data_IF_286936804106
#
_entry.id   IF_286936804106
#
_cell.length_a   1.000
_cell.length_b   1.000
_cell.length_c   1.000
_cell.angle_alpha   90.00
_cell.angle_beta   90.00
_cell.angle_gamma   90.00
#
_symmetry.space_group_name_H-M   'P 1'
#
loop_
_entity.id
_entity.type
_entity.pdbx_description
1 polymer ?
#
# COMPACT_ATOMS: atom_id res chain seq x y z
N UNK A 1 -7.37 15.40 -5.64
CA UNK A 1 -6.29 14.52 -5.61
C UNK A 1 -6.27 13.42 -4.99
N UNK A 2 -5.42 12.04 -5.66
CA UNK A 2 -5.40 10.61 -5.23
C UNK A 2 -4.20 11.22 -3.93
N UNK A 3 -4.85 9.91 -2.48
CA UNK A 3 -4.24 10.22 -1.55
C UNK A 3 -3.89 8.42 -1.62
N UNK A 4 -2.64 8.04 -1.36
CA UNK A 4 -2.15 6.81 -1.26
C UNK A 4 -1.29 6.28 0.12
N UNK A 5 -1.89 7.02 1.02
CA UNK A 5 -1.76 7.05 2.57
C UNK A 5 -2.88 5.93 3.07
N UNK A 6 -2.46 5.11 3.62
CA UNK A 6 -2.94 4.10 4.27
C UNK A 6 -2.82 4.35 6.17
N UNK A 7 -3.71 4.19 6.88
CA UNK A 7 -3.52 3.92 8.16
C UNK A 7 -2.71 2.42 8.19
N UNK A 8 -2.39 2.09 9.42
CA UNK A 8 -1.52 0.57 9.82
C UNK A 8 -3.34 -0.33 9.60
N UNK A 9 -3.94 0.24 10.54
CA UNK A 9 -5.59 -0.87 10.20
C UNK A 9 -5.89 -1.09 8.62
N UNK A 10 -6.02 0.25 8.23
CA UNK A 10 -6.98 -0.05 6.65
C UNK A 10 -5.45 -0.51 6.23
N UNK A 11 -4.11 -0.44 6.22
CA UNK A 11 -3.50 -1.29 5.32
C UNK A 11 -3.25 -2.87 5.40
N UNK A 12 -3.60 -3.44 6.72
CA UNK A 12 -3.88 -4.56 7.54
C UNK A 12 -5.32 -5.08 5.84
N UNK A 13 -6.48 -4.01 6.58
CA UNK A 13 -7.74 -4.49 5.73
C UNK A 13 -7.26 -4.39 4.01
N UNK A 14 -6.57 -3.80 3.54
CA UNK A 14 -6.30 -4.13 2.05
C UNK A 14 -5.40 -4.96 1.56
N UNK A 15 -4.46 -5.36 2.33
CA UNK A 15 -3.46 -6.29 2.49
C UNK A 15 -4.58 -8.16 1.91
N UNK A 16 -5.44 -8.03 2.89
CA UNK A 16 -7.04 -8.77 2.83
C UNK A 16 -7.50 -8.88 1.70
N UNK A 17 -7.64 -7.88 1.00
CA UNK A 17 -8.79 -8.05 -0.20
C UNK A 17 -7.32 -8.32 -1.73
N UNK A 18 -6.31 -7.95 -1.44
CA UNK A 18 -4.93 -8.05 -2.29
C UNK A 18 -4.82 -9.68 -2.46
N UNK A 19 -4.85 -10.17 -1.12
CA UNK A 19 -4.38 -11.16 -1.32
C UNK A 19 -5.05 -12.52 -1.15
N UNK A 20 -6.58 -12.12 -1.60
CA UNK A 20 -7.41 -13.11 -2.17
C UNK A 20 -8.54 -12.68 -2.86
N UNK A 21 -8.45 -11.72 -3.56
CA UNK A 21 -9.52 -10.89 -4.56
C UNK A 21 -8.94 -11.96 -5.81
N UNK A 22 -10.15 -12.14 -6.58
CA UNK A 22 -11.76 -11.65 -6.58
C UNK A 22 -12.50 -12.38 -5.31
N UNK A 23 -13.46 -11.55 -4.20
CA UNK A 23 -13.90 -12.40 -3.28
C UNK A 23 -14.59 -12.10 -2.89
N UNK A 24 -16.04 -12.50 -2.51
CA UNK A 24 -17.44 -12.37 -2.23
C UNK A 24 -17.55 -11.25 -1.12
N UNK A 25 -18.02 -10.04 -1.37
CA UNK A 25 -18.00 -9.28 0.22
C UNK A 25 -18.20 -9.69 1.58
N UNK A 26 -19.44 -10.62 1.60
CA UNK A 26 -19.33 -11.74 2.25
C UNK A 26 -18.41 -12.20 3.06
N UNK A 27 -17.08 -13.16 1.95
CA UNK A 27 -16.21 -13.54 2.39
C UNK A 27 -14.82 -12.37 3.02
N UNK A 28 -15.24 -11.14 2.58
CA UNK A 28 -14.71 -10.59 3.15
C UNK A 28 -14.60 -10.22 4.34
N UNK A 29 -15.80 -10.11 4.53
CA UNK A 29 -16.94 -9.72 6.08
C UNK A 29 -16.35 -10.69 7.01
N UNK A 30 -16.35 -12.32 6.23
CA UNK A 30 -15.71 -13.30 7.45
C UNK A 30 -13.92 -13.08 8.41
N UNK A 31 -13.25 -12.82 6.66
CA UNK A 31 -12.21 -12.52 6.94
C UNK A 31 -11.43 -11.39 8.03
N UNK A 32 -12.83 -10.10 7.82
CA UNK A 32 -12.06 -8.91 8.33
C UNK A 32 -12.74 -9.13 9.82
N UNK A 33 -13.51 -10.31 10.19
CA UNK A 33 -13.85 -10.78 11.46
C UNK A 33 -13.37 -11.81 12.63
N UNK A 34 -12.12 -12.64 11.02
CA UNK A 34 -11.16 -13.09 11.93
C UNK A 34 -9.93 -12.32 12.41
N UNK A 35 -9.76 -12.09 11.18
CA UNK A 35 -8.15 -11.22 11.18
C UNK A 35 -8.21 -9.95 12.13
N UNK A 36 -9.18 -8.92 11.96
CA UNK A 36 -9.35 -7.52 12.57
C UNK A 36 -10.00 -7.47 13.67
N UNK A 37 -10.97 -8.59 14.21
CA UNK A 37 -12.31 -8.43 14.91
C UNK A 37 -12.87 -7.38 14.54
N UNK A 38 -13.42 -6.91 13.76
CA UNK A 38 -14.48 -6.13 12.55
C UNK A 38 -15.62 -6.73 12.48
N UNK A 39 -16.74 -6.02 13.11
CA UNK A 39 -18.37 -6.22 12.70
C UNK A 39 -18.23 -6.01 11.15
N UNK A 40 -19.53 -6.72 10.27
CA UNK A 40 -19.99 -6.15 9.20
C UNK A 40 -19.84 -4.79 8.99
N UNK A 41 -20.84 -3.92 9.64
CA UNK A 41 -20.87 -2.92 8.97
C UNK A 41 -19.60 -2.21 9.25
N UNK A 42 -18.33 -2.10 9.60
CA UNK A 42 -17.45 -1.60 10.03
C UNK A 42 -16.69 -2.24 8.55
N UNK A 43 -17.18 -3.46 8.68
CA UNK A 43 -16.37 -3.80 7.17
C UNK A 43 -16.51 -3.27 5.83
N UNK A 44 -18.10 -3.19 5.92
CA UNK A 44 -18.87 -2.58 4.67
C UNK A 44 -18.24 -0.88 4.33
N UNK A 45 -18.40 -0.58 5.45
CA UNK A 45 -17.80 1.36 5.87
C UNK A 45 -16.86 1.52 5.41
N UNK A 46 -15.67 1.01 5.58
CA UNK A 46 -14.18 0.98 5.53
C UNK A 46 -13.67 0.51 3.86
N UNK A 47 -14.85 -0.73 3.39
CA UNK A 47 -14.87 -1.10 2.18
C UNK A 47 -15.37 0.25 1.02
N UNK A 48 -15.80 0.41 1.71
CA UNK A 48 -17.08 1.68 0.52
C UNK A 48 -15.88 2.91 0.57
N UNK A 49 -14.89 3.22 1.75
CA UNK A 49 -14.51 4.28 1.55
C UNK A 49 -13.13 4.19 0.98
N UNK A 50 -12.77 2.93 0.74
CA UNK A 50 -11.59 2.46 -0.20
C UNK A 50 -11.75 2.63 -1.53
N UNK A 51 -13.37 1.96 -1.89
CA UNK A 51 -13.78 2.06 -3.14
C UNK A 51 -14.04 3.56 -4.13
N UNK A 52 -14.45 4.63 -2.74
CA UNK A 52 -14.20 5.74 -3.31
C UNK A 52 -13.30 6.25 -3.65
N UNK A 53 -12.07 6.10 -2.94
CA UNK A 53 -10.62 6.64 -3.15
C UNK A 53 -9.84 5.97 -4.48
N UNK A 54 -10.48 5.00 -4.85
CA UNK A 54 -10.54 4.04 -6.19
C UNK A 54 -9.62 2.82 -6.14
N UNK A 55 -9.08 2.46 -5.18
CA UNK A 55 -8.37 1.75 -4.88
C UNK A 55 -9.01 -0.03 -5.06
N UNK A 56 -10.16 -0.05 -4.56
CA UNK A 56 -10.57 -0.95 -4.69
C UNK A 56 -12.41 -0.72 -5.33
N UNK A 57 -13.14 -2.11 -5.99
CA UNK A 57 -14.06 -2.03 -6.15
C UNK A 57 -15.17 -3.17 -5.71
N UNK A 58 -16.35 -3.06 -5.95
CA UNK A 58 -17.71 -3.94 -6.12
C UNK A 58 -18.47 -3.65 -6.49
N UNK A 59 -18.30 -5.16 -7.66
CA UNK A 59 -18.96 -4.69 -8.58
C UNK A 59 -20.22 -6.01 -8.35
N UNK A 60 -21.70 -5.98 -7.89
CA UNK A 60 -22.57 -7.27 -7.39
C UNK A 60 -22.03 -8.11 -6.58
N UNK A 61 -21.36 -7.59 -5.74
CA UNK A 61 -20.77 -8.24 -3.95
C UNK A 61 -19.49 -8.89 -4.93
N UNK A 62 -18.77 -9.01 -5.63
CA UNK A 62 -17.62 -9.49 -6.06
C UNK A 62 -16.30 -7.93 -5.80
N UNK A 63 -15.67 -8.62 -4.90
CA UNK A 63 -14.61 -7.17 -4.26
C UNK A 63 -12.96 -7.56 -5.27
N UNK A 64 -12.97 -6.69 -5.99
CA UNK A 64 -11.61 -6.53 -6.23
C UNK A 64 -10.95 -5.47 -6.50
N UNK A 65 -9.48 -5.34 -6.90
CA UNK A 65 -8.93 -4.47 -7.10
C UNK A 65 -8.26 -3.50 -8.33
N UNK A 66 -8.90 -2.54 -7.97
CA UNK A 66 -8.62 -1.21 -9.22
C UNK A 66 -7.36 -1.29 -9.76
N UNK A 67 -6.38 -0.96 -8.37
CA UNK A 67 -5.27 -0.91 -8.35
C UNK A 67 -4.51 -2.09 -7.47
N UNK A 68 -3.65 -2.63 -8.62
CA UNK A 68 -2.40 -3.65 -8.02
C UNK A 68 -2.07 -3.06 -6.27
N UNK A 69 -1.33 -4.25 -5.32
CA UNK A 69 -0.95 -3.72 -4.48
C UNK A 69 0.72 -2.92 -4.45
N UNK A 70 1.55 -3.48 -5.35
CA UNK A 70 2.65 -3.01 -5.92
C UNK A 70 2.60 -1.92 -6.67
N UNK A 71 1.33 -1.54 -7.33
CA UNK A 71 1.65 0.18 -8.28
C UNK A 71 0.89 0.61 -7.17
N UNK A 72 0.01 0.08 -6.56
CA UNK A 72 -0.25 1.38 -4.53
C UNK A 72 0.81 1.90 -4.12
N UNK A 73 2.14 1.03 -3.49
CA UNK A 73 3.09 1.14 -2.75
C UNK A 73 4.33 1.67 -3.29
N UNK A 74 4.17 1.76 -4.94
CA UNK A 74 4.69 2.65 -5.66
C UNK A 74 4.75 3.57 -5.44
N UNK A 75 3.39 4.15 -5.76
CA UNK A 75 2.92 5.24 -5.28
C UNK A 75 2.94 6.32 -4.42
N UNK A 76 2.50 5.51 -3.29
CA UNK A 76 2.57 5.72 -1.89
C UNK A 76 3.99 6.11 -2.07
N UNK A 77 5.24 5.69 -1.83
CA UNK A 77 6.34 5.60 -1.61
C UNK A 77 6.98 6.44 -3.05
N UNK A 78 6.56 7.00 -3.43
CA UNK A 78 6.62 8.04 -4.84
C UNK A 78 5.90 9.68 -3.71
N UNK A 79 4.95 9.83 -3.80
CA UNK A 79 4.13 10.50 -2.81
C UNK A 79 4.78 11.01 -1.71
N UNK A 80 5.50 10.04 -0.56
CA UNK A 80 5.97 10.64 0.41
C UNK A 80 7.59 10.94 0.02
N UNK A 81 7.91 10.86 -0.44
CA UNK A 81 9.17 11.20 -0.77
C UNK A 81 8.83 12.86 -1.90
N UNK A 82 8.29 13.23 -2.26
CA UNK A 82 8.11 14.31 -2.79
C UNK A 82 7.17 15.13 -1.48
N UNK A 83 6.41 14.31 -1.01
CA UNK A 83 6.20 15.34 -0.08
C UNK A 83 6.90 15.82 1.22
N UNK A 84 7.63 14.90 1.59
CA UNK A 84 8.58 14.77 3.17
C UNK A 84 9.87 15.20 2.45
N UNK A 85 10.20 14.96 1.13
CA UNK A 85 11.74 15.42 0.52
C UNK A 85 12.05 16.09 -0.38
N UNK A 86 10.87 16.94 -0.78
CA UNK A 86 10.49 17.78 -1.75
C UNK A 86 11.26 17.15 -3.41
N UNK A 87 10.72 15.72 -3.69
CA UNK A 87 10.93 14.91 -4.30
C UNK A 87 12.16 14.34 -4.74
N UNK A 88 13.40 14.79 -3.54
CA UNK A 88 14.58 13.81 -3.67
C UNK A 88 14.55 12.72 -3.07
N UNK A 89 14.72 11.60 -3.73
CA UNK A 89 15.38 10.43 -2.98
C UNK A 89 16.64 10.29 -2.03
N UNK A 90 17.60 11.00 -3.06
CA UNK A 90 19.39 11.16 -2.04
C UNK A 90 18.94 11.71 -0.92
N UNK A 91 17.66 12.97 -0.10
CA UNK A 91 17.71 13.17 0.81
C UNK A 91 16.92 12.43 2.08
N UNK A 92 15.95 11.84 1.33
CA UNK A 92 15.22 10.31 1.91
C UNK A 92 16.32 9.71 2.19
N UNK A 93 17.34 9.14 1.36
CA UNK A 93 18.30 7.90 1.97
C UNK A 93 19.71 8.63 3.23
N UNK A 94 19.81 9.91 3.13
CA UNK A 94 20.29 10.73 3.79
C UNK A 94 19.66 10.35 5.48
N UNK A 95 18.68 11.22 5.23
CA UNK A 95 17.65 11.26 6.24
C UNK A 95 17.87 9.66 6.97
N UNK A 96 17.31 8.98 5.97
CA UNK A 96 17.03 7.59 6.94
C UNK A 96 18.44 6.76 7.63
N UNK A 97 19.78 7.00 6.82
CA UNK A 97 20.80 6.27 7.21
C UNK A 97 21.23 7.13 8.27
N UNK A 98 21.05 8.43 8.88
CA UNK A 98 21.35 9.08 10.25
C UNK A 98 20.78 7.59 10.49
N UNK A 99 19.84 7.29 11.17
CA UNK A 99 19.66 6.24 12.73
C UNK A 99 19.41 4.93 11.97
N UNK A 100 19.83 4.23 10.63
CA UNK A 100 19.78 2.93 10.58
C UNK A 100 20.84 3.02 9.45
N UNK A 101 22.03 2.50 9.92
CA UNK A 101 22.87 2.03 8.61
C UNK A 101 22.30 1.02 7.53
N UNK A 102 22.72 1.09 6.56
CA UNK A 102 22.88 -0.19 5.38
C UNK A 102 23.61 -0.96 5.84
N UNK A 103 22.83 -2.16 5.45
CA UNK A 103 24.11 -3.66 6.05
C UNK A 103 24.70 -3.47 4.39
N UNK A 104 25.72 -4.33 4.02
CA UNK A 104 26.24 -4.52 3.23
C UNK A 104 26.00 -5.36 1.81
N UNK A 105 24.62 -6.11 2.28
CA UNK A 105 24.35 -6.43 1.45
C UNK A 105 22.75 -5.86 1.14
N UNK A 106 22.68 -4.89 1.16
CA UNK A 106 21.89 -3.81 1.27
C UNK A 106 22.22 -3.15 0.53
N UNK A 107 23.37 -2.47 0.41
CA UNK A 107 23.98 -1.60 -0.08
C UNK A 107 24.32 -2.30 -1.78
N UNK A 108 25.00 -3.52 -1.77
CA UNK A 108 24.99 -4.12 -2.98
C UNK A 108 23.55 -4.07 -3.74
N UNK A 109 22.68 -4.57 -3.13
CA UNK A 109 21.15 -4.34 -3.76
C UNK A 109 21.21 -2.92 -4.60
N UNK A 110 20.85 -2.09 -3.30
CA UNK A 110 20.95 -0.69 -3.98
C UNK A 110 21.26 -0.56 -5.50
N UNK A 111 22.80 -0.44 -5.06
CA UNK A 111 23.42 -0.13 -6.06
C UNK A 111 23.43 -0.86 -7.53
N UNK A 112 22.94 -1.82 -7.35
CA UNK A 112 22.04 -2.95 -8.86
C UNK A 112 21.06 -2.58 -8.97
N UNK A 113 20.25 -1.89 -8.21
CA UNK A 113 19.06 -1.32 -8.49
C UNK A 113 19.04 0.17 -9.22
N UNK A 114 19.91 1.13 -8.59
CA UNK A 114 20.35 2.21 -9.47
C UNK A 114 20.55 2.12 -11.30
N UNK A 115 22.02 1.00 -11.04
CA UNK A 115 22.40 0.81 -12.31
C UNK A 115 21.58 0.08 -13.29
N UNK A 116 20.32 -0.61 -12.65
CA UNK A 116 19.23 -1.34 -13.71
C UNK A 116 18.03 -0.02 -13.53
N UNK A 117 17.93 0.97 -13.05
CA UNK A 117 16.41 1.63 -12.69
C UNK A 117 16.63 2.91 -13.07
N UNK A 118 17.65 3.20 -12.83
CA UNK A 118 18.35 4.68 -12.81
C UNK A 118 19.02 5.38 -14.02
N UNK A 119 19.48 6.84 -14.20
CA UNK A 119 19.92 7.33 -15.25
C UNK A 119 19.16 7.13 -16.28
N UNK A 120 18.98 7.65 -17.39
CA UNK A 120 18.77 8.41 -18.17
C UNK A 120 19.82 9.04 -19.39
#
# INVERSE_FOLDING_TARGET
MEDYKLGAVESRFADLIWSHEPLHSRELVALCQAELNWKKPTTYTVLRKLCERGIFQNVNGIVSARISRQEFYARQSEQFVQDTFDGSLPAFLAAFTTRKRLSQAEVEEIRRMIDTYGGE
#
